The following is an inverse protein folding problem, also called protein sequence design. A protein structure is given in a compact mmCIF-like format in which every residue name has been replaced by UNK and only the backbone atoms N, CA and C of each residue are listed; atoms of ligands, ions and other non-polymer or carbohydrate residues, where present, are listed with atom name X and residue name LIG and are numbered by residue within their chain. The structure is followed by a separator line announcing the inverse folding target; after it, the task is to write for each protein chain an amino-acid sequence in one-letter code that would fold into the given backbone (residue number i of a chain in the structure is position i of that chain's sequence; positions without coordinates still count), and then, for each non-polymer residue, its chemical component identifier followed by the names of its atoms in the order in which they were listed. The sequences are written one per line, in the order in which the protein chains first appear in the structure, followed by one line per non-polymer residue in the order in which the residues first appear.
data_IF_631515068208
#
_entry.id   IF_631515068208
#
_cell.length_a   1.000
_cell.length_b   1.000
_cell.length_c   1.000
_cell.angle_alpha   90.00
_cell.angle_beta   90.00
_cell.angle_gamma   90.00
#
_symmetry.space_group_name_H-M   'P 1'
#
loop_
_entity.id
_entity.type
_entity.pdbx_description
1 polymer ?
#
# COMPACT_ATOMS: atom_id res chain seq x y z
N UNK A 1 -25.26 -73.48 40.60
CA UNK A 1 -23.78 -73.46 40.21
C UNK A 1 -23.38 -72.87 38.93
N UNK A 2 -22.47 -72.23 38.60
CA UNK A 2 -22.19 -71.51 36.86
C UNK A 2 -23.01 -70.88 36.15
N UNK A 3 -23.11 -69.92 35.87
CA UNK A 3 -22.27 -68.34 35.13
C UNK A 3 -22.64 -68.36 33.54
N UNK A 4 -23.70 -67.43 33.28
CA UNK A 4 -23.39 -66.36 32.02
C UNK A 4 -22.58 -65.32 32.66
N UNK A 5 -21.71 -64.85 31.40
CA UNK A 5 -21.43 -63.80 31.43
C UNK A 5 -22.45 -62.60 30.77
N UNK A 6 -22.72 -62.11 31.34
CA UNK A 6 -22.96 -60.55 30.62
C UNK A 6 -21.33 -59.80 29.70
N UNK A 7 -21.69 -59.70 28.54
CA UNK A 7 -20.58 -58.71 27.73
C UNK A 7 -21.44 -57.43 28.26
N UNK A 8 -20.96 -56.06 28.44
CA UNK A 8 -21.00 -54.89 28.78
C UNK A 8 -20.28 -53.96 27.41
N UNK A 9 -21.47 -53.94 26.73
CA UNK A 9 -21.36 -52.84 25.23
C UNK A 9 -21.15 -51.65 25.70
N UNK A 10 -19.69 -51.20 25.55
CA UNK A 10 -19.34 -49.76 26.20
C UNK A 10 -19.87 -49.04 24.50
N UNK A 11 -21.07 -48.65 24.54
CA UNK A 11 -21.35 -47.28 23.40
C UNK A 11 -20.75 -46.25 23.53
N UNK A 12 -19.23 -46.02 22.52
CA UNK A 12 -18.85 -45.15 22.49
C UNK A 12 -19.39 -44.09 21.75
N UNK A 13 -20.14 -42.85 22.37
CA UNK A 13 -20.69 -41.63 21.69
C UNK A 13 -19.63 -41.20 21.35
N UNK A 14 -19.33 -41.00 20.25
CA UNK A 14 -18.85 -40.50 19.22
C UNK A 14 -19.34 -38.82 19.22
N UNK A 15 -18.34 -38.03 20.10
CA UNK A 15 -18.78 -36.29 19.83
C UNK A 15 -18.35 -36.06 18.16
N UNK A 16 -19.15 -35.89 17.28
CA UNK A 16 -18.93 -34.99 16.09
C UNK A 16 -18.81 -33.83 16.75
N UNK A 17 -18.07 -32.89 17.13
CA UNK A 17 -18.50 -31.40 17.54
C UNK A 17 -17.62 -30.76 16.44
N UNK A 18 -17.92 -31.21 14.74
CA UNK A 18 -17.61 -30.69 13.72
C UNK A 18 -18.15 -29.44 13.83
N UNK A 19 -18.06 -27.61 13.81
CA UNK A 19 -18.80 -26.96 14.05
C UNK A 19 -18.82 -26.38 12.72
N UNK A 20 -19.82 -26.57 12.10
CA UNK A 20 -20.03 -25.46 10.81
C UNK A 20 -19.98 -24.14 10.94
N UNK A 21 -19.35 -23.75 10.00
CA UNK A 21 -18.56 -22.07 10.20
C UNK A 21 -20.12 -21.58 9.23
N UNK A 22 -20.69 -20.72 10.06
CA UNK A 22 -21.79 -19.67 10.01
C UNK A 22 -21.40 -18.22 9.55
N UNK A 23 -21.41 -17.99 8.12
CA UNK A 23 -21.43 -16.99 7.39
C UNK A 23 -22.47 -16.12 7.22
N UNK A 24 -22.02 -14.75 7.63
CA UNK A 24 -23.47 -14.33 7.24
C UNK A 24 -23.88 -13.70 5.53
N UNK A 25 -24.82 -13.20 5.12
CA UNK A 25 -25.40 -13.10 3.62
C UNK A 25 -24.13 -12.43 2.90
N UNK A 26 -23.51 -11.59 3.65
CA UNK A 26 -22.33 -10.67 2.64
C UNK A 26 -21.53 -11.48 2.39
N UNK A 27 -20.84 -12.07 3.86
CA UNK A 27 -19.46 -13.36 3.67
C UNK A 27 -20.16 -14.42 2.42
N UNK A 28 -21.42 -14.95 2.87
CA UNK A 28 -21.66 -15.89 1.58
C UNK A 28 -21.61 -15.66 0.20
N UNK A 29 -21.62 -14.16 -0.31
CA UNK A 29 -22.16 -13.88 -1.43
C UNK A 29 -20.29 -13.35 -2.01
N UNK A 30 -19.76 -13.05 -1.25
CA UNK A 30 -17.96 -12.87 -1.00
C UNK A 30 -17.36 -13.97 -1.27
N UNK A 31 -18.01 -14.99 -1.03
CA UNK A 31 -17.24 -16.41 -1.04
C UNK A 31 -17.71 -16.84 -2.38
N UNK A 32 -19.05 -16.70 -3.13
CA UNK A 32 -19.50 -17.30 -4.16
C UNK A 32 -18.67 -15.94 -5.17
N UNK A 33 -18.47 -14.64 -5.13
CA UNK A 33 -17.25 -14.06 -6.05
C UNK A 33 -16.06 -14.64 -5.95
N UNK A 34 -15.12 -15.08 -4.90
CA UNK A 34 -14.08 -15.95 -4.60
C UNK A 34 -14.15 -17.39 -5.47
N UNK A 35 -15.50 -18.29 -5.65
CA UNK A 35 -15.18 -19.01 -6.28
C UNK A 35 -15.17 -19.14 -7.60
N UNK A 36 -15.96 -17.98 -8.38
CA UNK A 36 -16.17 -17.56 -9.26
C UNK A 36 -14.83 -16.98 -10.23
N UNK A 37 -14.19 -16.41 -8.91
CA UNK A 37 -12.56 -16.19 -9.44
C UNK A 37 -11.57 -17.56 -9.65
N UNK A 38 -12.30 -18.12 -8.67
CA UNK A 38 -11.09 -19.14 -9.09
C UNK A 38 -11.54 -20.19 -9.78
N UNK A 39 -12.72 -20.41 -10.32
CA UNK A 39 -13.19 -20.80 -11.65
C UNK A 39 -12.49 -20.56 -13.01
N UNK A 40 -12.77 -19.10 -13.37
CA UNK A 40 -12.36 -18.37 -14.28
C UNK A 40 -11.19 -18.34 -14.51
N UNK A 41 -10.09 -18.49 -13.11
CA UNK A 41 -8.30 -18.71 -13.06
C UNK A 41 -8.15 -20.39 -13.77
N UNK A 42 -8.83 -21.27 -13.12
CA UNK A 42 -8.85 -22.63 -14.05
C UNK A 42 -8.83 -22.74 -14.96
N UNK A 43 -10.19 -21.75 -15.72
CA UNK A 43 -10.50 -22.42 -17.17
C UNK A 43 -9.09 -21.69 -17.49
N UNK A 44 -8.65 -20.05 -17.80
CA UNK A 44 -7.75 -19.38 -18.04
C UNK A 44 -6.57 -19.94 -18.49
N UNK A 45 -6.40 -21.25 -17.41
CA UNK A 45 -5.18 -21.75 -17.63
C UNK A 45 -5.40 -23.43 -18.02
N UNK A 46 -6.70 -23.83 -17.86
CA UNK A 46 -6.38 -25.42 -18.92
C UNK A 46 -6.66 -26.20 -17.33
N UNK A 47 -7.12 -25.44 -16.52
CA UNK A 47 -6.80 -26.82 -14.90
C UNK A 47 -7.85 -26.71 -15.04
N UNK A 48 -8.06 -28.39 -13.71
CA UNK A 48 -9.00 -28.69 -12.73
C UNK A 48 -9.88 -27.26 -11.92
N UNK A 49 -11.03 -27.45 -11.84
CA UNK A 49 -12.03 -26.45 -11.26
C UNK A 49 -11.64 -27.13 -9.51
N UNK A 50 -10.97 -25.92 -8.83
CA UNK A 50 -10.37 -25.57 -7.49
C UNK A 50 -11.30 -25.50 -6.62
N UNK A 51 -11.83 -26.35 -5.59
CA UNK A 51 -13.22 -25.66 -4.74
C UNK A 51 -12.38 -24.82 -3.46
N UNK A 52 -13.00 -23.55 -3.11
CA UNK A 52 -13.15 -23.41 -1.97
C UNK A 52 -13.61 -23.61 -1.41
N UNK A 53 -12.97 -23.66 0.39
CA UNK A 53 -13.16 -24.16 1.21
C UNK A 53 -13.11 -23.15 2.09
N UNK A 54 -14.08 -22.89 3.15
CA UNK A 54 -14.44 -21.42 4.42
C UNK A 54 -14.01 -22.84 5.48
N UNK A 55 -12.39 -22.28 6.51
CA UNK A 55 -12.12 -22.52 7.20
C UNK A 55 -12.42 -21.87 8.87
N UNK A 56 -12.73 -22.30 9.74
CA UNK A 56 -12.74 -21.30 11.06
C UNK A 56 -11.77 -20.62 11.11
N UNK A 57 -11.87 -19.25 11.64
CA UNK A 57 -10.41 -19.10 11.77
C UNK A 57 -9.17 -19.17 13.04
N UNK A 58 -8.04 -19.29 12.50
CA UNK A 58 -7.31 -19.58 12.99
C UNK A 58 -6.27 -18.48 13.68
N UNK A 59 -5.49 -18.14 14.61
CA UNK A 59 -4.40 -16.87 15.62
C UNK A 59 -3.21 -17.14 14.40
N UNK A 60 -3.11 -17.57 13.54
CA UNK A 60 -2.09 -17.55 12.91
C UNK A 60 -1.91 -16.78 11.87
N UNK A 61 -3.08 -16.15 11.81
CA UNK A 61 -2.73 -14.41 10.05
C UNK A 61 -2.86 -15.21 9.12
N UNK A 62 -2.97 -16.62 8.89
CA UNK A 62 -3.15 -17.21 7.49
C UNK A 62 -4.53 -16.63 7.19
N UNK A 63 -4.89 -16.31 6.08
CA UNK A 63 -5.68 -15.56 5.49
C UNK A 63 -6.38 -16.59 4.45
N UNK A 64 -5.64 -17.47 4.00
CA UNK A 64 -6.19 -18.41 2.97
C UNK A 64 -4.72 -19.17 2.58
N UNK A 65 -4.84 -20.55 2.38
CA UNK A 65 -3.94 -21.63 2.41
C UNK A 65 -4.11 -22.35 0.60
N UNK A 66 -3.50 -22.39 -0.26
CA UNK A 66 -3.65 -24.03 -1.00
C UNK A 66 -2.81 -25.06 -1.03
N UNK A 67 -3.63 -26.15 -0.77
CA UNK A 67 -3.11 -27.23 -0.46
C UNK A 67 -3.72 -28.57 -1.02
N UNK A 68 -3.37 -29.37 -1.66
CA UNK A 68 -3.77 -30.64 -2.27
C UNK A 68 -4.95 -30.49 -3.34
N UNK A 69 -4.89 -29.81 -4.25
CA UNK A 69 -6.09 -29.52 -4.73
C UNK A 69 -7.14 -28.80 -4.30
N UNK A 70 -6.87 -28.07 -3.32
CA UNK A 70 -8.45 -27.17 -2.54
C UNK A 70 -7.71 -26.06 -2.12
N UNK A 71 -8.27 -25.23 -2.12
CA UNK A 71 -7.69 -23.77 -1.58
C UNK A 71 -8.98 -23.63 0.22
N UNK A 72 -8.14 -23.20 1.08
CA UNK A 72 -8.72 -23.08 2.19
C UNK A 72 -8.62 -21.38 2.95
N UNK A 73 -9.83 -20.77 2.40
CA UNK A 73 -9.71 -19.29 3.69
C UNK A 73 -10.85 -19.03 4.64
N UNK A 74 -9.91 -18.44 5.44
CA UNK A 74 -10.39 -18.16 6.33
C UNK A 74 -11.27 -17.18 6.76
N UNK A 75 -12.30 -17.40 7.72
CA UNK A 75 -13.70 -17.19 7.69
C UNK A 75 -13.19 -15.62 8.05
N UNK A 76 -12.46 -15.12 8.52
CA UNK A 76 -12.25 -13.51 8.97
C UNK A 76 -11.71 -13.01 7.73
N UNK A 77 -10.95 -13.53 6.78
CA UNK A 77 -10.69 -13.16 5.49
C UNK A 77 -11.44 -12.52 4.74
N UNK A 78 -13.18 -12.74 4.24
CA UNK A 78 -13.83 -12.67 3.50
C UNK A 78 -14.47 -11.29 3.51
N UNK A 79 -13.98 -10.58 5.00
CA UNK A 79 -14.30 -9.16 5.20
C UNK A 79 -13.20 -8.14 5.15
N UNK A 80 -11.78 -9.24 4.46
CA UNK A 80 -10.46 -8.28 4.03
C UNK A 80 -10.32 -7.68 2.60
N UNK A 81 -10.24 -6.01 3.34
CA UNK A 81 -10.40 -5.36 1.61
C UNK A 81 -9.31 -5.60 0.80
N UNK A 82 -8.06 -6.66 1.07
CA UNK A 82 -7.23 -7.27 0.50
C UNK A 82 -7.86 -8.63 -0.29
N UNK A 83 -8.68 -8.95 -0.14
CA UNK A 83 -9.23 -10.87 -0.05
C UNK A 83 -8.68 -10.74 -1.67
N UNK A 84 -8.75 -10.02 -2.69
CA UNK A 84 -8.68 -10.34 -4.36
C UNK A 84 -7.28 -10.43 -4.53
N UNK A 85 -6.44 -9.62 -3.97
CA UNK A 85 -5.25 -10.21 -4.38
C UNK A 85 -4.58 -11.52 -3.17
N UNK A 86 -4.89 -11.50 -2.34
CA UNK A 86 -4.80 -12.96 -1.34
C UNK A 86 -5.06 -13.84 -2.29
N UNK A 87 -6.90 -13.92 -2.79
CA UNK A 87 -7.08 -15.17 -3.62
C UNK A 87 -6.36 -15.26 -4.53
N UNK A 88 -5.38 -13.81 -5.44
CA UNK A 88 -5.25 -14.13 -6.55
C UNK A 88 -3.23 -14.57 -6.55
N UNK A 89 -2.69 -14.59 -5.37
CA UNK A 89 -1.73 -15.76 -4.59
C UNK A 89 -1.76 -16.55 -4.35
N UNK A 90 -2.67 -17.31 -3.83
CA UNK A 90 -3.53 -18.44 -3.26
C UNK A 90 -3.38 -19.21 -4.79
N UNK A 91 -4.30 -18.68 -5.73
CA UNK A 91 -4.38 -19.07 -6.82
C UNK A 91 -2.74 -19.12 -8.01
N UNK A 92 -2.18 -18.61 -7.63
CA UNK A 92 -0.58 -18.52 -8.38
C UNK A 92 0.13 -19.64 -7.85
N UNK A 93 -0.04 -20.08 -6.46
CA UNK A 93 0.42 -21.53 -6.21
C UNK A 93 -0.70 -22.37 -6.93
N UNK A 94 -1.72 -22.52 -7.05
CA UNK A 94 -2.29 -23.70 -7.30
C UNK A 94 -2.12 -23.61 -9.29
N UNK A 95 -1.59 -22.52 -9.72
CA UNK A 95 -1.56 -22.35 -11.33
C UNK A 95 -0.18 -22.72 -11.69
N UNK A 96 1.05 -22.62 -10.49
CA UNK A 96 2.38 -22.81 -10.54
C UNK A 96 2.59 -24.39 -10.11
N UNK A 97 1.88 -25.19 -9.51
CA UNK A 97 1.98 -26.44 -9.23
C UNK A 97 2.76 -26.53 -7.36
N UNK A 98 2.40 -25.27 -7.18
CA UNK A 98 3.13 -25.46 -6.02
C UNK A 98 2.40 -26.00 -4.61
N UNK A 99 3.31 -27.30 -4.41
CA UNK A 99 2.91 -28.16 -3.27
C UNK A 99 3.75 -28.32 -2.43
N UNK A 100 3.94 -28.77 -1.03
CA UNK A 100 4.98 -28.95 -0.24
C UNK A 100 6.16 -29.76 -0.49
N UNK A 101 7.20 -28.93 -1.21
CA UNK A 101 8.05 -30.03 -1.65
C UNK A 101 8.90 -30.67 -0.16
N UNK A 102 9.49 -32.20 -0.42
CA UNK A 102 10.50 -32.22 0.27
C UNK A 102 11.68 -32.03 -0.18
N UNK A 103 12.91 -32.43 0.98
CA UNK A 103 14.39 -31.74 0.26
C UNK A 103 15.50 -32.37 0.73
N UNK A 104 16.80 -32.18 0.64
CA UNK A 104 17.64 -32.90 0.97
C UNK A 104 18.26 -32.08 2.18
N UNK A 105 17.98 -31.29 2.61
CA UNK A 105 18.44 -29.87 3.92
C UNK A 105 17.16 -29.21 4.05
N UNK A 106 17.40 -28.40 5.56
CA UNK A 106 16.61 -27.55 5.74
C UNK A 106 16.75 -26.04 4.95
N UNK A 107 17.76 -26.01 4.72
CA UNK A 107 18.15 -24.53 3.91
C UNK A 107 18.11 -24.28 2.84
N UNK A 108 17.56 -26.03 1.64
CA UNK A 108 17.61 -25.71 0.34
C UNK A 108 15.56 -25.72 0.72
N UNK A 109 15.10 -26.15 1.30
CA UNK A 109 14.21 -26.51 1.48
C UNK A 109 13.26 -24.51 1.90
N UNK A 110 13.61 -23.79 2.50
CA UNK A 110 13.36 -22.28 2.68
C UNK A 110 13.43 -21.77 1.83
N UNK A 111 14.83 -22.04 0.96
CA UNK A 111 15.19 -21.23 -0.30
C UNK A 111 14.37 -21.47 -1.37
N UNK A 112 13.80 -22.73 -1.65
CA UNK A 112 12.72 -23.19 -2.64
C UNK A 112 11.47 -22.73 -2.30
N UNK A 113 10.96 -22.35 -0.94
CA UNK A 113 9.84 -21.68 -0.08
C UNK A 113 9.57 -20.41 -0.79
N UNK A 114 10.67 -19.95 -0.46
CA UNK A 114 10.61 -18.49 -0.31
C UNK A 114 10.85 -18.00 -2.23
N UNK A 115 11.39 -18.65 -3.16
CA UNK A 115 11.57 -18.64 -3.88
C UNK A 115 9.80 -18.63 -4.80
N UNK A 116 9.14 -20.21 -4.39
CA UNK A 116 7.90 -20.00 -4.59
C UNK A 116 6.47 -18.90 -3.80
N UNK A 117 6.72 -18.33 -3.23
CA UNK A 117 6.37 -16.82 -2.79
C UNK A 117 6.72 -16.15 -3.59
N UNK A 118 7.49 -15.58 -3.92
CA UNK A 118 8.09 -14.80 -5.02
C UNK A 118 7.36 -15.27 -6.45
N UNK A 119 7.07 -16.03 -7.04
CA UNK A 119 6.89 -16.90 -7.74
C UNK A 119 5.21 -16.52 -8.34
N UNK A 120 4.77 -17.16 -6.69
CA UNK A 120 2.98 -16.80 -6.60
C UNK A 120 2.44 -15.56 -6.82
N UNK A 121 3.11 -14.62 -6.13
CA UNK A 121 3.41 -12.82 -6.30
C UNK A 121 3.28 -12.57 -7.69
N UNK A 122 4.21 -12.94 -8.62
CA UNK A 122 4.27 -12.71 -9.73
C UNK A 122 3.29 -13.26 -10.58
N UNK A 123 2.61 -14.59 -9.77
CA UNK A 123 1.87 -15.61 -11.02
C UNK A 123 0.44 -14.86 -10.26
N UNK A 124 -0.24 -14.17 -9.86
CA UNK A 124 -1.18 -13.15 -9.26
C UNK A 124 -1.44 -11.83 -9.87
N UNK A 125 -0.37 -11.29 -10.25
CA UNK A 125 -0.59 -10.28 -11.40
C UNK A 125 -1.40 -10.95 -13.06
N UNK A 126 -0.15 -12.00 -12.87
CA UNK A 126 -0.93 -12.54 -14.61
C UNK A 126 -2.60 -12.95 -14.06
N UNK A 127 -2.81 -13.66 -12.97
CA UNK A 127 -4.08 -14.27 -13.09
C UNK A 127 -4.80 -13.39 -12.51
N UNK A 128 -4.60 -11.70 -11.85
CA UNK A 128 -5.40 -10.89 -12.00
C UNK A 128 -5.91 -9.71 -13.19
N UNK A 129 -4.67 -10.52 -14.18
CA UNK A 129 -5.04 -9.24 -15.62
C UNK A 129 -5.95 -10.38 -16.22
N UNK A 130 -5.97 -12.22 -16.41
CA UNK A 130 -6.61 -12.89 -17.42
C UNK A 130 -7.58 -13.40 -16.84
N UNK A 131 -8.35 -13.23 -15.41
CA UNK A 131 -9.49 -13.81 -14.66
C UNK A 131 -10.21 -12.40 -14.03
N UNK A 132 -9.56 -11.76 -13.55
CA UNK A 132 -10.19 -10.54 -13.29
C UNK A 132 -10.58 -9.35 -13.94
N UNK A 133 -9.57 -9.33 -15.87
CA UNK A 133 -9.74 -8.38 -16.41
C UNK A 133 -9.34 -6.90 -16.45
N UNK A 134 -7.71 -7.04 -15.22
CA UNK A 134 -7.56 -5.86 -14.84
C UNK A 134 -6.28 -5.73 -15.96
N UNK A 135 -5.73 -4.46 -15.73
CA UNK A 135 -4.51 -3.78 -16.56
C UNK A 135 -3.86 -4.07 -15.88
N UNK A 136 -2.23 -4.98 -16.66
CA UNK A 136 -1.23 -4.89 -15.83
C UNK A 136 -0.84 -4.10 -14.38
N UNK A 137 -0.63 -2.86 -14.56
CA UNK A 137 -0.98 -2.14 -13.55
C UNK A 137 -1.36 -2.21 -12.57
N UNK A 138 -2.65 -2.05 -12.95
CA UNK A 138 -3.88 -2.19 -11.80
C UNK A 138 -3.51 -3.41 -10.91
N UNK A 139 -2.96 -4.75 -11.71
CA UNK A 139 -3.25 -6.31 -11.03
C UNK A 139 -1.70 -6.21 -10.38
N UNK A 140 -0.70 -5.03 -10.26
CA UNK A 140 1.03 -4.79 -10.03
C UNK A 140 0.40 -4.13 -9.17
N UNK A 141 -0.34 -2.89 -8.96
CA UNK A 141 -0.94 -2.06 -7.44
C UNK A 141 -1.72 -2.94 -6.28
N UNK A 142 -2.91 -3.87 -6.61
CA UNK A 142 -3.00 -4.54 -6.26
C UNK A 142 -2.60 -5.22 -5.04
N UNK A 143 -1.64 -6.20 -5.87
CA UNK A 143 -0.55 -6.84 -5.05
C UNK A 143 0.73 -6.14 -4.16
N UNK A 144 1.11 -5.01 -4.62
CA UNK A 144 1.57 -4.12 -3.33
C UNK A 144 1.10 -3.85 -2.23
N UNK A 145 -0.26 -3.11 -2.90
CA UNK A 145 -1.11 -2.88 -1.77
C UNK A 145 -1.11 -3.94 -0.33
N UNK A 146 -0.91 -5.29 -1.34
CA UNK A 146 -1.37 -6.76 -0.22
C UNK A 146 -0.17 -6.52 0.29
N UNK A 147 0.90 -6.61 -0.30
CA UNK A 147 2.69 -6.68 0.38
C UNK A 147 2.93 -5.66 1.58
N UNK A 148 2.21 -4.01 0.91
CA UNK A 148 2.48 -3.42 1.99
C UNK A 148 1.41 -3.64 3.13
N UNK A 149 0.87 -4.00 3.18
CA UNK A 149 -0.46 -4.83 4.31
C UNK A 149 0.51 -5.36 5.78
N UNK A 150 0.87 -6.32 4.47
CA UNK A 150 1.97 -7.28 5.42
C UNK A 150 3.06 -6.73 5.93
N UNK A 151 3.72 -5.94 5.15
CA UNK A 151 5.04 -4.86 5.80
C UNK A 151 4.48 -4.19 7.23
N UNK A 152 3.12 -3.13 6.83
CA UNK A 152 2.90 -2.84 8.10
C UNK A 152 2.76 -3.56 9.21
N UNK A 153 2.12 -5.14 9.00
CA UNK A 153 2.03 -5.88 10.38
C UNK A 153 3.64 -6.45 10.44
N UNK A 154 4.42 -6.20 9.53
CA UNK A 154 5.88 -6.62 10.22
C UNK A 154 6.50 -5.61 11.33
N UNK A 155 6.53 -4.26 10.58
CA UNK A 155 6.64 -3.11 11.44
C UNK A 155 6.17 -2.74 13.06
N UNK A 156 4.61 -3.33 13.08
CA UNK A 156 4.52 -3.36 14.34
C UNK A 156 4.85 -4.54 15.13
N UNK A 157 5.60 -5.39 14.84
CA UNK A 157 6.05 -6.79 15.65
C UNK A 157 5.46 -7.75 15.65
N UNK A 158 4.60 -8.00 14.38
CA UNK A 158 4.30 -8.97 13.85
C UNK A 158 5.52 -10.20 13.30
N UNK A 159 5.73 -11.38 13.11
CA UNK A 159 6.61 -12.19 12.72
C UNK A 159 6.04 -12.02 10.91
N UNK A 160 6.93 -12.34 10.14
CA UNK A 160 7.02 -12.71 9.24
C UNK A 160 6.14 -13.99 8.70
N UNK A 161 4.94 -14.44 7.45
CA UNK A 161 4.26 -15.76 7.47
C UNK A 161 5.48 -16.63 6.76
N UNK A 162 5.68 -18.20 7.85
CA UNK A 162 6.30 -18.96 7.60
C UNK A 162 6.58 -19.47 5.97
N UNK A 163 8.00 -19.48 5.57
CA UNK A 163 8.28 -19.41 3.99
C UNK A 163 7.98 -18.42 2.97
N UNK A 164 8.05 -16.66 3.18
CA UNK A 164 7.91 -15.43 3.36
C UNK A 164 9.25 -14.69 3.56
N UNK A 165 9.60 -14.07 2.34
CA UNK A 165 10.29 -13.29 2.39
C UNK A 165 10.18 -11.86 3.50
N UNK A 166 10.94 -11.23 3.84
CA UNK A 166 10.72 -10.00 4.67
C UNK A 166 10.03 -8.97 3.07
N UNK A 167 8.67 -8.71 3.80
CA UNK A 167 7.61 -7.72 2.38
C UNK A 167 8.35 -6.86 1.27
N UNK A 168 9.13 -6.00 2.19
CA UNK A 168 9.90 -4.87 1.02
C UNK A 168 10.56 -5.68 -0.06
N UNK A 169 11.56 -6.74 0.34
CA UNK A 169 12.01 -7.87 -1.05
C UNK A 169 10.91 -8.52 -1.60
N UNK A 170 9.75 -8.72 -0.93
CA UNK A 170 8.69 -9.53 -2.32
C UNK A 170 8.10 -8.08 -3.02
N UNK A 171 8.02 -6.98 -2.53
CA UNK A 171 7.54 -5.95 -3.36
C UNK A 171 8.96 -5.78 -3.90
N UNK A 172 10.18 -5.62 -3.63
CA UNK A 172 10.94 -5.47 -4.76
C UNK A 172 11.47 -6.28 -5.92
N UNK A 173 10.83 -7.06 -5.47
CA UNK A 173 11.10 -8.55 -6.85
C UNK A 173 9.66 -8.09 -7.76
N UNK A 174 8.73 -7.96 -6.93
CA UNK A 174 7.47 -8.20 -8.08
C UNK A 174 7.60 -6.57 -8.43
N UNK A 175 8.01 -5.37 -8.37
CA UNK A 175 8.61 -4.02 -9.59
C UNK A 175 9.50 -4.12 -10.40
N UNK A 176 10.55 -5.65 -9.83
CA UNK A 176 11.24 -5.97 -11.10
C UNK A 176 11.00 -6.39 -11.79
N UNK A 177 10.30 -7.91 -11.53
CA UNK A 177 9.68 -8.35 -12.33
C UNK A 177 8.87 -7.40 -13.93
N UNK A 178 7.89 -6.68 -12.78
CA UNK A 178 6.73 -5.93 -13.67
C UNK A 178 6.94 -4.25 -13.77
N UNK A 179 7.97 -4.32 -14.42
CA UNK A 179 8.78 -2.57 -14.04
C UNK A 179 7.30 -1.98 -14.66
N UNK A 180 6.97 -0.78 -14.44
CA UNK A 180 5.60 0.22 -14.76
C UNK A 180 6.32 0.52 -15.61
N UNK A 181 5.90 1.68 -16.36
CA UNK A 181 6.11 2.87 -17.39
C UNK A 181 7.50 2.98 -16.75
N UNK A 182 8.29 3.44 -17.93
CA UNK A 182 10.18 4.26 -17.64
C UNK A 182 8.70 5.45 -17.45
N UNK A 183 10.08 6.65 -17.10
CA UNK A 183 9.23 7.85 -17.28
C UNK A 183 9.93 8.01 -18.54
N UNK A 184 9.13 8.82 -19.34
CA UNK A 184 9.13 8.89 -20.73
C UNK A 184 10.94 9.70 -21.15
N UNK A 185 11.30 8.68 -22.26
CA UNK A 185 12.66 8.69 -22.38
C UNK A 185 13.07 10.10 -23.11
N UNK A 186 12.37 11.09 -22.61
CA UNK A 186 12.84 12.80 -22.48
C UNK A 186 13.89 12.55 -21.18
N UNK A 187 13.53 11.63 -19.94
CA UNK A 187 14.32 12.36 -19.15
C UNK A 187 15.12 10.99 -19.03
N UNK A 188 15.49 10.27 -20.18
CA UNK A 188 17.05 9.53 -20.03
C UNK A 188 18.40 9.82 -21.00
N UNK A 189 17.89 10.97 -21.81
CA UNK A 189 18.67 11.57 -22.33
C UNK A 189 20.15 12.68 -21.45
N UNK A 190 21.00 11.49 -21.92
CA UNK A 190 22.89 12.40 -21.83
C UNK A 190 22.94 13.52 -20.45
N UNK A 191 23.70 12.69 -19.89
CA UNK A 191 24.84 13.48 -18.96
C UNK A 191 24.75 13.72 -17.59
N UNK A 192 24.80 13.56 -16.59
CA UNK A 192 25.48 14.52 -15.26
C UNK A 192 25.02 15.68 -15.50
N UNK A 193 24.29 16.31 -15.43
CA UNK A 193 24.46 17.62 -15.05
C UNK A 193 22.92 18.05 -14.15
N UNK A 194 22.90 18.92 -13.08
CA UNK A 194 21.84 19.17 -11.97
C UNK A 194 21.69 20.45 -12.73
N UNK A 195 20.61 20.45 -13.42
CA UNK A 195 20.07 21.34 -13.60
C UNK A 195 19.33 21.97 -12.83
N UNK A 196 18.83 22.95 -12.02
CA UNK A 196 18.28 23.43 -11.28
C UNK A 196 16.62 22.95 -11.76
N UNK A 197 15.60 22.21 -11.01
CA UNK A 197 14.40 22.18 -11.34
C UNK A 197 13.38 23.25 -10.76
N UNK A 198 13.14 24.05 -11.81
CA UNK A 198 12.20 24.56 -11.51
C UNK A 198 10.82 24.89 -10.24
N UNK A 199 10.07 25.59 -9.85
CA UNK A 199 8.39 25.48 -9.58
C UNK A 199 7.88 24.80 -10.63
N UNK A 200 7.13 23.69 -10.44
CA UNK A 200 5.85 23.15 -11.49
C UNK A 200 5.00 23.51 -11.85
N UNK A 201 4.36 23.75 -13.04
CA UNK A 201 2.85 24.37 -13.10
C UNK A 201 2.00 22.97 -13.18
N UNK A 202 1.30 22.97 -11.78
CA UNK A 202 0.02 22.08 -11.71
C UNK A 202 -1.43 22.65 -12.32
N UNK A 203 -2.07 21.57 -13.35
CA UNK A 203 -2.91 22.13 -13.82
C UNK A 203 -4.05 21.51 -13.51
N UNK A 204 -5.51 21.86 -13.24
CA UNK A 204 -6.77 21.30 -12.76
C UNK A 204 -7.06 20.25 -13.61
N UNK A 205 -7.15 18.94 -12.97
CA UNK A 205 -7.37 17.87 -13.36
C UNK A 205 -5.78 16.85 -13.67
N UNK A 206 -5.15 17.48 -12.85
CA UNK A 206 -3.69 16.69 -12.36
C UNK A 206 -4.06 16.14 -11.20
N UNK A 207 -3.51 14.68 -10.89
CA UNK A 207 -3.90 13.48 -10.18
C UNK A 207 -3.43 12.57 -10.02
N UNK A 208 -2.82 12.09 -8.50
CA UNK A 208 -2.06 11.63 -8.20
C UNK A 208 -2.93 10.56 -7.12
N UNK A 209 -2.10 8.91 -7.53
CA UNK A 209 -3.11 8.23 -6.31
C UNK A 209 -1.92 7.90 -5.72
N UNK A 210 -1.75 7.50 -4.19
CA UNK A 210 -1.13 7.45 -3.15
C UNK A 210 -1.88 6.02 -2.82
N UNK A 211 -0.39 5.25 -2.37
CA UNK A 211 -0.63 4.65 -0.65
C UNK A 211 -0.06 5.33 0.07
N UNK A 212 -0.66 5.11 1.58
CA UNK A 212 0.33 4.95 2.51
C UNK A 212 0.24 4.38 3.81
N UNK A 213 1.15 4.26 4.71
CA UNK A 213 0.68 3.82 5.87
C UNK A 213 1.33 4.82 7.43
N UNK A 214 0.68 3.96 8.16
CA UNK A 214 0.87 4.52 9.73
C UNK A 214 0.88 3.32 10.96
N UNK A 215 1.45 3.57 12.02
CA UNK A 215 0.66 2.74 13.13
C UNK A 215 -0.80 2.48 13.47
N UNK A 216 -1.14 3.40 12.94
CA UNK A 216 -3.42 3.75 12.87
C UNK A 216 -3.93 2.48 11.94
N UNK A 217 -3.37 2.85 10.23
CA UNK A 217 -4.03 2.05 9.66
C UNK A 217 -3.01 2.54 8.55
N UNK A 218 -4.03 2.12 7.63
CA UNK A 218 -3.06 2.07 5.75
C UNK A 218 -4.44 2.16 4.64
N UNK A 219 -3.92 2.54 3.52
CA UNK A 219 -4.63 2.87 2.39
C UNK A 219 -4.56 3.61 1.16
N UNK A 220 -5.11 3.72 0.43
CA UNK A 220 -5.12 4.82 -0.75
C UNK A 220 -5.86 6.21 -0.62
N UNK A 221 -4.86 7.31 -1.69
CA UNK A 221 -6.24 8.05 -1.51
C UNK A 221 -5.98 8.82 -2.84
N UNK A 222 -6.70 9.67 -3.32
CA UNK A 222 -6.20 11.03 -4.49
C UNK A 222 -6.27 11.88 -4.12
N UNK A 223 -5.57 12.48 -5.08
CA UNK A 223 -5.05 13.68 -4.66
C UNK A 223 -5.44 14.21 -5.94
N UNK A 224 -6.30 15.60 -6.41
CA UNK A 224 -6.15 16.19 -7.70
C UNK A 224 -6.61 17.97 -7.84
N UNK A 225 -5.22 18.15 -8.37
CA UNK A 225 -5.78 19.95 -8.72
C UNK A 225 -7.11 19.72 -8.90
N UNK A 226 -7.88 21.06 -8.27
CA UNK A 226 -9.27 21.05 -8.67
C UNK A 226 -9.40 22.49 -9.44
N UNK A 227 -8.65 23.86 -8.65
CA UNK A 227 -8.90 25.00 -9.04
C UNK A 227 -7.80 25.59 -8.46
N UNK A 228 -7.79 26.79 -8.80
CA UNK A 228 -6.25 27.87 -8.35
C UNK A 228 -7.70 29.11 -7.80
N UNK A 229 -6.90 29.33 -7.10
CA UNK A 229 -8.21 30.99 -6.41
C UNK A 229 -7.22 31.20 -5.23
N UNK A 230 -7.78 32.16 -5.72
CA UNK A 230 -7.46 33.76 -4.59
C UNK A 230 -7.45 33.74 -3.22
N UNK A 231 -6.55 33.22 -1.92
CA UNK A 231 -7.23 34.16 -0.36
C UNK A 231 -6.32 34.84 -0.30
N UNK A 232 -6.59 36.32 0.71
CA UNK A 232 -6.40 36.96 1.33
C UNK A 232 -4.93 37.74 -0.35
N UNK A 233 -5.51 37.66 -1.21
CA UNK A 233 -4.38 38.31 -2.42
C UNK A 233 -3.22 37.46 -2.79
N UNK A 234 -3.73 36.17 -2.24
CA UNK A 234 -2.40 34.94 -2.34
C UNK A 234 -2.97 34.27 -3.00
N UNK A 235 -2.20 33.51 -4.80
CA UNK A 235 -2.75 32.77 -5.58
C UNK A 235 -2.53 31.69 -4.66
N UNK A 236 -3.34 30.43 -4.60
CA UNK A 236 -3.16 29.13 -4.26
C UNK A 236 -3.95 28.24 -5.73
N UNK A 237 -2.74 27.11 -5.49
CA UNK A 237 -3.68 25.61 -5.93
C UNK A 237 -4.42 25.02 -4.93
N UNK A 238 -5.31 24.69 -5.47
CA UNK A 238 -6.52 23.86 -4.13
C UNK A 238 -6.31 22.28 -4.68
N UNK A 239 -5.83 21.81 -3.73
CA UNK A 239 -5.99 20.12 -4.33
C UNK A 239 -6.73 19.40 -3.27
N UNK A 240 -7.66 18.62 -3.93
CA UNK A 240 -8.95 18.18 -3.39
C UNK A 240 -8.67 16.36 -3.20
N UNK A 241 -8.74 16.04 -1.88
CA UNK A 241 -8.96 14.33 -1.48
C UNK A 241 -10.47 13.76 -2.19
N UNK A 242 -10.09 13.30 -2.82
CA UNK A 242 -11.64 12.23 -3.12
C UNK A 242 -12.17 11.77 -1.87
N UNK A 243 -13.39 12.48 -1.69
CA UNK A 243 -14.17 11.86 -0.58
C UNK A 243 -13.90 10.14 -0.33
N UNK A 244 -14.36 9.50 0.41
CA UNK A 244 -14.78 7.76 0.36
C UNK A 244 -16.26 7.76 1.48
N UNK A 245 -16.77 6.84 1.44
CA UNK A 245 -17.92 6.69 2.24
C UNK A 245 -17.52 7.06 3.83
N UNK A 246 -16.12 6.58 4.25
CA UNK A 246 -15.93 6.54 5.45
C UNK A 246 -15.01 8.51 5.72
N UNK A 247 -15.29 9.12 4.28
CA UNK A 247 -13.93 10.34 4.73
C UNK A 247 -14.25 11.40 3.90
N UNK A 248 -14.54 12.27 4.70
CA UNK A 248 -14.93 13.96 4.38
C UNK A 248 -14.16 14.61 3.46
N UNK A 249 -14.68 15.40 2.29
CA UNK A 249 -14.02 16.01 1.69
C UNK A 249 -12.73 17.03 1.98
N UNK A 250 -11.34 17.10 1.53
CA UNK A 250 -10.31 17.11 2.51
C UNK A 250 -9.99 18.75 1.15
N UNK A 251 -9.28 19.74 1.03
CA UNK A 251 -9.23 20.64 0.18
C UNK A 251 -7.99 21.33 0.96
N UNK A 252 -6.11 21.07 0.07
CA UNK A 252 -5.02 21.97 0.52
C UNK A 252 -4.88 22.82 -0.28
N UNK A 253 -4.40 23.91 0.28
CA UNK A 253 -3.99 25.07 -0.30
C UNK A 253 -2.72 25.27 -0.57
N UNK A 254 -2.09 25.31 -1.58
CA UNK A 254 -0.71 25.65 -1.78
C UNK A 254 -0.47 26.60 -2.56
N UNK A 255 0.02 27.65 -2.02
CA UNK A 255 1.34 28.59 -2.79
C UNK A 255 1.65 28.29 -3.93
N UNK A 256 0.80 29.19 -5.50
CA UNK A 256 0.91 28.86 -6.51
C UNK A 256 2.60 28.97 -7.04
N UNK A 257 3.37 30.23 -6.63
CA UNK A 257 4.41 30.50 -6.33
C UNK A 257 5.64 29.75 -5.98
N UNK A 258 5.70 29.31 -5.20
CA UNK A 258 6.56 28.10 -4.45
C UNK A 258 6.11 26.55 -4.00
N UNK A 259 4.59 26.28 -3.75
CA UNK A 259 3.78 25.12 -3.56
C UNK A 259 4.30 24.83 -1.91
N UNK A 260 4.52 26.11 -1.54
CA UNK A 260 4.56 26.37 0.58
C UNK A 260 3.01 25.82 0.78
N UNK A 261 2.33 25.01 2.01
CA UNK A 261 1.35 24.29 2.11
C UNK A 261 0.99 25.84 2.73
N UNK A 262 -0.36 25.95 3.14
CA UNK A 262 -0.92 26.73 3.32
C UNK A 262 -2.09 27.01 4.73
N UNK A 263 -2.68 26.03 4.06
CA UNK A 263 -3.79 25.50 5.07
C UNK A 263 -4.31 24.09 4.30
N UNK A 264 -5.28 23.29 5.05
CA UNK A 264 -6.56 22.44 4.96
C UNK A 264 -7.36 22.74 5.68
N UNK A 265 -8.35 22.10 4.66
CA UNK A 265 -10.24 22.45 5.24
C UNK A 265 -10.91 20.77 4.82
N UNK A 266 -11.53 20.91 5.80
CA UNK A 266 -12.48 19.75 5.68
C UNK A 266 -13.91 19.90 5.88
N UNK A 267 -14.94 19.82 4.86
CA UNK A 267 -15.89 20.35 4.64
C UNK A 267 -16.12 22.09 4.84
N UNK A 268 -15.11 22.75 4.15
CA UNK A 268 -15.65 24.03 4.14
C UNK A 268 -14.72 24.53 5.64
N UNK A 269 -14.61 23.72 7.06
CA UNK A 269 -13.74 24.38 7.84
C UNK A 269 -12.51 24.39 8.14
N UNK A 270 -11.66 25.47 7.94
CA UNK A 270 -10.15 25.05 8.28
C UNK A 270 -9.94 24.08 9.85
N UNK A 271 -8.98 22.91 9.12
CA UNK A 271 -8.62 21.82 10.13
C UNK A 271 -7.26 22.02 10.38
N UNK A 272 -6.61 23.23 9.81
CA UNK A 272 -5.02 22.90 9.97
C UNK A 272 -4.53 24.31 8.92
N UNK A 273 -3.77 25.30 9.46
CA UNK A 273 -3.51 26.17 8.98
C UNK A 273 -2.16 26.68 9.69
N UNK A 274 -0.37 27.17 8.48
CA UNK A 274 0.63 27.71 8.82
C UNK A 274 0.51 29.24 8.43
N UNK A 275 1.54 29.81 9.57
CA UNK A 275 1.57 30.83 9.40
C UNK A 275 3.38 31.17 9.93
N UNK A 276 4.01 31.55 8.66
CA UNK A 276 4.05 31.89 7.76
C UNK A 276 3.41 30.42 6.63
N UNK A 277 3.15 30.78 5.05
CA UNK A 277 2.90 29.14 4.66
C UNK A 277 4.06 28.22 4.88
N UNK A 278 3.69 26.92 4.97
CA UNK A 278 4.93 26.18 5.51
C UNK A 278 5.55 25.21 4.07
N UNK A 279 7.11 26.42 3.95
CA UNK A 279 7.90 25.79 2.62
C UNK A 279 8.35 24.18 3.01
N UNK A 280 7.81 23.33 1.80
CA UNK A 280 8.13 21.59 1.44
C UNK A 280 9.29 21.98 0.72
N UNK A 281 9.78 22.98 -0.38
CA UNK A 281 10.75 23.18 -1.37
C UNK A 281 11.39 24.35 -1.72
N UNK A 282 12.33 25.20 -1.69
CA UNK A 282 12.91 26.67 -1.61
C UNK A 282 13.69 25.95 -3.11
N UNK A 283 13.07 26.68 -4.30
CA UNK A 283 13.04 26.76 -5.85
C UNK A 283 14.15 27.58 -6.34
N UNK A 284 14.57 27.22 -7.37
CA UNK A 284 15.34 26.17 -8.35
C UNK A 284 15.27 25.07 -7.30
N UNK A 285 14.73 23.76 -6.97
CA UNK A 285 15.45 22.40 -6.55
C UNK A 285 16.74 21.77 -6.89
N UNK A 286 17.61 22.56 -6.12
CA UNK A 286 19.28 21.61 -6.52
C UNK A 286 19.72 21.11 -5.70
N UNK A 287 20.52 19.67 -5.83
CA UNK A 287 21.15 19.54 -5.22
C UNK A 287 22.46 20.09 -3.93
N UNK A 288 22.48 19.99 -2.65
CA UNK A 288 22.91 20.46 -1.65
C UNK A 288 21.89 21.93 -1.17
N UNK A 289 20.84 22.14 -1.76
CA UNK A 289 20.22 23.12 -1.42
C UNK A 289 19.25 23.33 -0.21
N UNK A 290 19.50 23.85 0.71
CA UNK A 290 18.77 24.16 2.02
C UNK A 290 18.60 24.93 2.46
N UNK A 291 17.46 25.09 3.85
CA UNK A 291 16.60 26.30 3.76
C UNK A 291 16.07 26.22 5.40
N UNK A 292 15.60 26.98 5.93
CA UNK A 292 15.67 26.53 7.57
C UNK A 292 14.09 27.63 7.86
N UNK A 293 13.38 27.24 8.50
CA UNK A 293 12.21 27.76 8.29
C UNK A 293 11.14 27.36 9.93
N UNK A 294 10.81 28.68 10.70
CA UNK A 294 9.43 28.53 11.81
C UNK A 294 8.79 28.88 10.99
N UNK A 295 7.64 28.04 11.72
CA UNK A 295 6.25 28.09 11.17
C UNK A 295 5.78 27.77 12.09
N UNK A 296 4.31 28.53 12.58
CA UNK A 296 3.32 28.56 13.59
C UNK A 296 2.01 27.77 12.93
N UNK A 297 1.48 26.53 13.14
CA UNK A 297 0.85 25.59 12.74
C UNK A 297 -0.14 25.25 13.76
N UNK A 298 -1.49 26.36 13.13
CA UNK A 298 -2.50 25.72 14.13
C UNK A 298 -3.61 24.94 13.50
N UNK A 299 -3.88 23.74 14.41
CA UNK A 299 -4.48 22.79 14.06
C UNK A 299 -6.17 22.68 15.17
N UNK A 300 -7.58 22.50 14.45
CA UNK A 300 -8.53 22.78 15.29
C UNK A 300 -9.04 21.34 15.27
N UNK A 301 -9.71 20.69 15.72
CA UNK A 301 -10.64 19.67 15.88
C UNK A 301 -11.54 20.00 17.30
N UNK A 302 -13.21 19.83 16.58
CA UNK A 302 -14.05 19.17 17.70
C UNK A 302 -14.54 20.49 18.67
N UNK A 303 -14.16 21.77 17.97
CA UNK A 303 -14.63 23.24 19.04
C UNK A 303 -12.84 23.44 19.70
N UNK A 304 -11.69 22.38 19.58
CA UNK A 304 -10.30 22.91 20.37
C UNK A 304 -9.97 23.63 18.97
N UNK A 305 -8.74 24.43 19.44
CA UNK A 305 -7.43 25.02 18.49
C UNK A 305 -6.49 24.64 19.59
N UNK A 306 -5.42 24.20 18.66
CA UNK A 306 -3.99 24.10 19.46
C UNK A 306 -2.86 25.02 18.63
N UNK A 307 -2.33 25.65 18.87
CA UNK A 307 -1.13 26.36 18.10
C UNK A 307 0.30 25.63 18.66
N UNK A 308 0.94 25.16 17.51
CA UNK A 308 2.37 24.85 18.08
C UNK A 308 3.52 25.59 16.93
N UNK A 309 4.26 26.31 17.33
CA UNK A 309 6.07 26.24 16.89
C UNK A 309 6.74 25.32 16.19
N UNK A 310 6.55 24.77 14.98
CA UNK A 310 7.58 24.10 14.50
C UNK A 310 8.87 24.76 13.43
N UNK A 311 10.01 24.64 13.89
CA UNK A 311 11.01 24.84 13.53
C UNK A 311 11.77 23.44 12.86
N UNK A 312 11.94 24.17 11.33
CA UNK A 312 12.39 22.74 9.98
C UNK A 312 13.58 23.47 9.85
N UNK A 313 14.95 23.04 9.55
CA UNK A 313 16.29 22.80 8.98
C UNK A 313 16.02 21.84 7.62
N UNK A 314 16.23 21.81 6.92
CA UNK A 314 15.85 21.40 5.27
C UNK A 314 16.99 21.15 3.96
N UNK A 315 17.29 19.84 3.83
CA UNK A 315 18.04 20.28 2.89
C UNK A 315 18.07 18.69 1.86
N UNK A 316 18.24 19.57 0.42
CA UNK A 316 18.68 18.62 -0.54
C UNK A 316 19.16 17.70 -0.55
N UNK A 317 19.33 16.89 0.02
CA UNK A 317 20.67 15.26 0.11
C UNK A 317 21.13 15.05 -1.16
N UNK A 318 20.35 14.46 -2.11
CA UNK A 318 21.12 13.71 -3.58
C UNK A 318 19.93 13.59 -4.28
N UNK A 319 20.47 13.55 -5.72
CA UNK A 319 19.69 12.35 -5.97
C UNK A 319 19.67 10.77 -5.71
N UNK A 320 18.21 10.30 -5.87
CA UNK A 320 18.12 8.83 -6.01
C UNK A 320 17.17 8.53 -6.88
N UNK A 321 17.57 7.11 -7.21
CA UNK A 321 16.57 6.44 -8.09
C UNK A 321 15.48 5.54 -6.95
N UNK A 322 14.18 6.28 -7.38
CA UNK A 322 12.90 5.19 -6.83
C UNK A 322 11.88 4.87 -7.13
N UNK A 323 12.00 3.29 -7.04
CA UNK A 323 10.79 2.25 -7.49
C UNK A 323 10.16 2.06 -6.49
N UNK A 324 8.85 2.80 -7.33
CA UNK A 324 7.27 2.23 -6.76
C UNK A 324 6.48 1.81 -7.30
N UNK A 325 5.16 1.63 -7.12
CA UNK A 325 4.02 0.95 -7.86
C UNK A 325 3.83 1.82 -9.38
N UNK A 326 3.66 3.02 -9.07
CA UNK A 326 3.37 3.64 -9.71
C UNK A 326 4.28 4.14 -10.85
N UNK A 327 6.04 3.39 -10.81
CA UNK A 327 7.03 3.42 -11.87
C UNK A 327 8.22 3.69 -10.86
N UNK A 328 9.18 3.71 -11.62
CA UNK A 328 11.11 4.15 -11.60
C UNK A 328 11.09 5.71 -12.01
N UNK A 329 11.66 6.19 -11.01
CA UNK A 329 11.62 7.74 -11.14
C UNK A 329 13.10 8.24 -10.48
N UNK A 330 13.62 9.09 -11.47
CA UNK A 330 15.09 9.80 -10.74
C UNK A 330 14.33 10.97 -9.62
N UNK A 331 14.63 11.13 -8.70
CA UNK A 331 14.19 12.00 -7.87
C UNK A 331 15.25 12.66 -6.84
N UNK A 332 14.96 14.06 -6.55
CA UNK A 332 15.77 14.57 -5.78
C UNK A 332 15.14 14.40 -4.30
N UNK A 333 16.06 13.93 -3.57
CA UNK A 333 15.75 13.55 -2.07
C UNK A 333 15.84 15.10 -1.15
N UNK A 334 14.64 14.96 -0.44
CA UNK A 334 14.89 16.33 0.62
C UNK A 334 14.93 15.70 2.02
N UNK A 335 15.68 16.14 2.71
CA UNK A 335 15.41 15.65 4.11
C UNK A 335 15.15 17.42 5.07
N UNK A 336 14.27 17.11 6.25
CA UNK A 336 14.18 17.97 6.80
C UNK A 336 14.18 17.58 8.30
N UNK A 337 14.80 18.23 9.60
CA UNK A 337 14.71 18.02 10.67
C UNK A 337 14.44 19.07 11.63
N UNK A 338 14.08 18.71 13.00
CA UNK A 338 13.78 19.35 13.73
C UNK A 338 15.06 20.38 14.72
N UNK A 339 14.40 20.74 15.47
CA UNK A 339 15.57 21.88 16.39
C UNK A 339 16.26 20.91 16.91
N UNK A 340 15.80 19.71 17.40
CA UNK A 340 16.70 18.42 18.29
C UNK A 340 17.56 18.00 17.11
N UNK A 341 17.40 18.46 16.03
CA UNK A 341 18.69 17.43 14.67
C UNK A 341 17.69 16.14 14.20
N UNK A 342 16.38 15.80 15.05
CA UNK A 342 15.94 14.69 14.65
C UNK A 342 15.45 14.68 13.21
N UNK A 343 15.56 13.81 12.38
CA UNK A 343 14.96 13.93 11.02
C UNK A 343 13.20 13.64 11.44
N UNK A 344 12.64 14.16 10.73
CA UNK A 344 10.84 14.89 10.91
C UNK A 344 10.30 14.69 9.63
N UNK A 345 10.79 14.61 8.13
CA UNK A 345 10.84 14.48 6.86
C UNK A 345 11.53 14.24 5.96
N UNK A 346 11.59 13.15 5.58
CA UNK A 346 12.06 12.94 4.05
C UNK A 346 10.71 12.74 2.84
N UNK A 347 11.65 13.28 1.88
CA UNK A 347 10.67 13.43 0.21
C UNK A 347 11.40 12.97 -0.97
N UNK A 348 10.96 12.60 -1.78
CA UNK A 348 11.72 12.25 -3.22
C UNK A 348 10.42 12.72 -4.38
N UNK A 349 11.20 14.23 -4.65
CA UNK A 349 10.27 15.01 -5.77
C UNK A 349 11.23 14.33 -7.18
N UNK A 350 9.84 14.08 -8.27
CA UNK A 350 10.36 13.78 -9.68
C UNK A 350 9.68 14.62 -10.38
N UNK A 351 10.31 15.31 -10.93
CA UNK A 351 9.68 16.79 -11.96
C UNK A 351 8.82 15.86 -12.74
N UNK A 352 9.36 14.74 -13.59
CA UNK A 352 7.96 14.51 -14.36
C UNK A 352 6.70 13.77 -13.90
N UNK A 353 6.58 14.15 -12.65
CA UNK A 353 5.14 13.77 -12.21
C UNK A 353 4.72 14.93 -11.26
N UNK A 354 5.77 16.31 -11.74
CA UNK A 354 5.82 17.12 -10.92
C UNK A 354 5.05 17.24 -9.00
N UNK A 355 5.61 15.93 -8.51
CA UNK A 355 5.12 16.43 -7.36
C UNK A 355 6.10 14.75 -6.51
N UNK A 356 6.51 14.26 -5.48
CA UNK A 356 6.74 13.53 -4.61
C UNK A 356 6.33 12.32 -5.04
N UNK A 357 7.36 10.94 -5.02
CA UNK A 357 6.72 9.90 -5.63
C UNK A 357 6.98 9.08 -4.53
N UNK A 358 7.67 9.11 -3.56
CA UNK A 358 7.87 8.98 -1.85
C UNK A 358 7.66 9.98 -0.64
N UNK A 359 6.89 9.94 0.15
CA UNK A 359 7.35 10.57 0.98
C UNK A 359 7.38 9.46 2.59
N UNK A 360 8.31 10.31 3.60
CA UNK A 360 8.39 9.83 5.03
C UNK A 360 8.45 10.88 5.67
N UNK A 361 7.17 10.59 6.86
CA UNK A 361 6.74 12.00 7.77
C UNK A 361 6.65 11.22 8.98
N UNK A 362 7.58 12.04 10.56
CA UNK A 362 7.55 11.72 12.09
C UNK A 362 6.74 12.41 12.27
N UNK A 363 5.75 11.59 13.30
CA UNK A 363 4.44 12.62 13.99
C UNK A 363 4.51 12.01 15.18
N UNK A 364 3.92 12.39 16.24
CA UNK A 364 4.07 12.34 17.84
C UNK A 364 3.36 10.92 18.06
N UNK A 365 2.42 10.38 16.69
CA UNK A 365 1.81 9.49 17.04
C UNK A 365 2.27 8.13 16.15
N UNK A 366 3.61 8.53 15.50
CA UNK A 366 4.00 8.04 14.84
C UNK A 366 4.94 7.88 13.74
N UNK A 367 5.63 7.07 12.61
CA UNK A 367 5.35 7.39 11.28
C UNK A 367 4.40 7.22 10.16
N UNK A 368 4.51 7.90 9.48
CA UNK A 368 4.03 7.82 8.36
C UNK A 368 4.54 8.02 7.09
N UNK A 369 4.37 6.78 6.09
CA UNK A 369 4.87 6.77 4.83
C UNK A 369 3.77 7.07 4.16
N UNK A 370 4.16 7.32 2.70
CA UNK A 370 3.38 7.40 1.33
C UNK A 370 4.69 7.19 0.15
N UNK A 371 3.94 6.52 -0.69
CA UNK A 371 4.33 6.30 -2.24
C UNK A 371 3.34 6.32 -3.20
N UNK A 372 3.93 6.32 -4.45
CA UNK A 372 3.15 6.91 -5.64
C UNK A 372 2.31 5.44 -6.25
N UNK A 373 1.63 5.51 -6.44
CA UNK A 373 0.63 4.41 -6.91
C UNK A 373 0.34 4.87 -8.47
N UNK A 374 -0.01 5.97 -9.30
CA UNK A 374 -0.78 6.12 -10.37
C UNK A 374 -0.46 7.44 -10.43
N UNK A 375 0.20 8.15 -11.44
CA UNK A 375 -0.29 9.71 -12.13
C UNK A 375 -0.77 10.13 -13.15
N UNK A 376 -1.81 10.66 -13.34
CA UNK A 376 -2.41 11.58 -14.39
C UNK A 376 -2.13 12.66 -14.59
N UNK A 377 -1.03 13.79 -15.42
CA UNK A 377 -1.11 14.83 -15.64
C UNK A 377 -1.57 15.49 -17.05
N UNK A 378 -2.06 16.22 -17.24
CA UNK A 378 -3.15 17.27 -17.78
C UNK A 378 -2.34 18.20 -18.89
#
# INVERSE_FOLDING_TARGET
MRRLRLALAVGVLGVVGGGCVSLTPQQKDTLTDVQRFADATAAAYGLMRIPVTVQPGTNLGIGGVYRQGNFYLNAGSLDSGHLTAMVAHELGHYVLGHEPTTGVSMAELLRAQEQRELDANAKAVEILVRAKGMTQPQAVRTMVVYLRTAQNAQNRGQPNAPGHRPPSEEIADLLARFPGPAAPAAAQGAGSSAAPIPVPTWTPGDRWTFWWDNPRSSGTFVWSVDREQVVDGTLYYVVRSRPTTSQSTREFFYQKTDLAWRMEMVNGTVESKAEPAQLRYVWPLTTGGAWEQTVAVTTGREGKSSTETRIRSCQVTGEETVTVAGGTYRTLKTVCRDKTNQVVSEMWYAPEVKHWVKEWSRFSWGVQERELMDVKLK
#
